data_IF_062844566151
#
_entry.id   IF_062844566151
#
_cell.length_a   1.000
_cell.length_b   1.000
_cell.length_c   1.000
_cell.angle_alpha   90.00
_cell.angle_beta   90.00
_cell.angle_gamma   90.00
#
_symmetry.space_group_name_H-M   'P 1'
#
loop_
_entity.id
_entity.type
_entity.pdbx_description
1 polymer ?
#
# COMPACT_ATOMS: atom_id res chain seq x y z
N UNK A 1 1.50 -14.13 -28.21
CA UNK A 1 0.26 -13.77 -27.63
C UNK A 1 0.34 -13.26 -26.32
N UNK A 2 -0.65 -12.34 -26.08
CA UNK A 2 -1.15 -11.69 -25.22
C UNK A 2 -1.90 -12.28 -23.94
N UNK A 3 -1.55 -12.94 -22.97
CA UNK A 3 -2.40 -13.72 -22.16
C UNK A 3 -1.90 -13.25 -20.38
N UNK A 4 -3.27 -13.27 -19.65
CA UNK A 4 -3.33 -13.45 -18.35
C UNK A 4 -2.00 -14.31 -17.89
N UNK A 5 -0.67 -14.53 -17.02
CA UNK A 5 0.21 -15.21 -16.89
C UNK A 5 0.26 -15.64 -15.37
N UNK A 6 -0.52 -14.49 -14.47
CA UNK A 6 -0.48 -14.76 -13.12
C UNK A 6 -1.88 -13.96 -12.38
N UNK A 7 -2.35 -14.99 -11.95
CA UNK A 7 -3.75 -13.64 -10.78
C UNK A 7 -3.26 -14.19 -9.24
N UNK A 8 -4.06 -13.20 -8.52
CA UNK A 8 -3.24 -13.10 -6.90
C UNK A 8 -5.04 -12.55 -6.47
N UNK A 9 -4.73 -13.02 -5.28
CA UNK A 9 -5.56 -11.68 -4.38
C UNK A 9 -4.94 -11.36 -2.94
N UNK A 10 -5.44 -10.47 -2.24
CA UNK A 10 -4.74 -10.28 -1.05
C UNK A 10 -6.21 -9.81 0.04
N UNK A 11 -6.35 -10.85 0.83
CA UNK A 11 -7.65 -11.34 1.46
C UNK A 11 -7.41 -10.86 2.37
N UNK A 12 -6.96 -9.93 3.49
CA UNK A 12 -6.54 -9.09 4.55
C UNK A 12 -5.64 -7.85 3.72
N UNK A 13 -5.91 -6.99 3.87
CA UNK A 13 -5.65 -5.24 3.43
C UNK A 13 -3.90 -5.30 4.23
N UNK A 14 -2.61 -5.49 3.25
CA UNK A 14 -1.27 -5.07 3.63
C UNK A 14 -0.45 -6.77 3.53
N UNK A 15 -1.34 -7.71 4.23
CA UNK A 15 -0.63 -8.96 4.31
C UNK A 15 -0.70 -9.99 3.78
N UNK A 16 0.13 -11.17 3.45
CA UNK A 16 0.68 -12.11 2.26
C UNK A 16 -0.43 -12.42 0.87
N UNK A 17 -0.18 -11.95 0.21
CA UNK A 17 -0.88 -12.23 -1.27
C UNK A 17 -0.89 -14.02 -1.43
N UNK A 18 -2.17 -14.71 -2.51
CA UNK A 18 -2.76 -15.72 -2.70
C UNK A 18 -2.70 -15.60 -4.12
N UNK A 19 -1.94 -16.68 -4.58
CA UNK A 19 -1.54 -17.64 -6.29
C UNK A 19 -2.92 -17.99 -6.54
N UNK A 20 -3.33 -17.93 -7.32
CA UNK A 20 -4.85 -18.18 -8.04
C UNK A 20 -4.66 -18.82 -9.24
N UNK A 21 -5.35 -19.92 -9.64
CA UNK A 21 -5.49 -20.39 -11.06
C UNK A 21 -6.42 -19.58 -12.05
N UNK A 22 -7.40 -19.29 -11.19
CA UNK A 22 -9.23 -18.17 -11.75
C UNK A 22 -9.23 -17.86 -10.98
N UNK A 23 -10.25 -16.75 -10.54
CA UNK A 23 -11.02 -15.96 -9.91
C UNK A 23 -12.38 -15.50 -10.20
N UNK A 24 -13.32 -15.40 -9.66
CA UNK A 24 -14.47 -14.65 -10.23
C UNK A 24 -14.13 -13.11 -9.65
N UNK A 25 -14.28 -12.32 -10.80
CA UNK A 25 -14.52 -10.53 -11.49
C UNK A 25 -15.68 -10.27 -10.45
N UNK A 26 -15.83 -9.27 -9.77
CA UNK A 26 -16.41 -8.48 -9.36
C UNK A 26 -16.71 -7.07 -9.67
N UNK A 27 -17.91 -6.00 -9.43
CA UNK A 27 -17.48 -4.77 -9.70
C UNK A 27 -16.71 -4.28 -8.10
N UNK A 28 -16.16 -4.68 -7.39
CA UNK A 28 -15.63 -4.25 -6.42
C UNK A 28 -14.54 -5.08 -6.12
N UNK A 29 -13.76 -5.91 -7.19
CA UNK A 29 -12.16 -5.93 -6.98
C UNK A 29 -12.66 -7.93 -7.69
N UNK A 30 -11.37 -8.87 -7.43
CA UNK A 30 -11.28 -10.10 -7.53
C UNK A 30 -12.46 -10.19 -6.07
N UNK A 31 -13.28 -11.49 -6.42
CA UNK A 31 -13.51 -12.43 -5.17
C UNK A 31 -12.58 -12.47 -3.65
N UNK A 32 -13.02 -11.95 -3.21
CA UNK A 32 -12.13 -11.64 -1.61
C UNK A 32 -11.02 -11.04 -1.87
N UNK A 33 -11.04 -10.55 -2.99
CA UNK A 33 -9.88 -9.45 -2.49
C UNK A 33 -10.11 -8.15 -1.60
N UNK A 34 -9.03 -7.75 -0.89
CA UNK A 34 -9.12 -6.87 0.09
C UNK A 34 -10.12 -6.49 0.96
N UNK A 35 -10.91 -7.69 1.25
CA UNK A 35 -12.12 -7.67 1.62
C UNK A 35 -12.01 -7.34 3.73
N UNK A 36 -11.34 -7.96 4.00
CA UNK A 36 -10.36 -7.47 5.35
C UNK A 36 -9.40 -6.44 5.63
N UNK A 37 -9.08 -5.86 6.51
CA UNK A 37 -8.23 -4.77 6.70
C UNK A 37 -7.94 -4.70 8.61
N UNK A 38 -6.72 -4.72 8.69
CA UNK A 38 -6.36 -4.54 10.38
C UNK A 38 -6.60 -2.75 10.42
N UNK A 39 -6.96 -2.34 11.68
CA UNK A 39 -7.41 -0.90 11.90
C UNK A 39 -6.83 -0.70 13.41
N UNK A 40 -6.94 0.45 13.68
CA UNK A 40 -7.17 0.80 15.24
C UNK A 40 -8.54 0.81 15.57
N UNK A 41 -8.72 1.39 16.89
CA UNK A 41 -9.79 1.17 17.68
C UNK A 41 -10.66 2.28 17.34
N UNK A 42 -10.60 3.43 16.83
CA UNK A 42 -10.72 4.27 16.17
C UNK A 42 -11.65 4.05 14.79
N UNK A 43 -10.67 2.97 14.75
CA UNK A 43 -10.99 2.85 12.70
C UNK A 43 -10.26 3.66 11.47
N UNK A 44 -9.00 3.73 12.02
CA UNK A 44 -7.73 3.94 11.57
C UNK A 44 -7.04 2.95 10.75
N UNK A 45 -6.68 3.09 9.56
CA UNK A 45 -6.32 2.15 9.15
C UNK A 45 -5.09 1.44 9.34
N UNK A 46 -4.30 0.56 9.29
CA UNK A 46 -3.13 -0.09 9.67
C UNK A 46 -2.63 -0.54 8.19
N UNK A 47 -1.65 -0.30 7.71
CA UNK A 47 -0.48 -0.76 6.84
C UNK A 47 0.33 -1.72 6.82
N UNK A 48 0.89 -2.05 6.06
CA UNK A 48 2.52 -2.65 5.82
C UNK A 48 3.69 -1.90 5.62
N UNK A 49 3.37 -0.21 5.27
CA UNK A 49 3.49 1.16 4.89
C UNK A 49 4.23 1.57 6.15
N UNK A 50 3.70 1.26 7.80
CA UNK A 50 3.74 1.51 9.02
C UNK A 50 4.53 -0.05 9.67
N UNK A 51 3.84 -1.46 9.16
CA UNK A 51 4.28 -2.22 10.01
C UNK A 51 4.51 -3.47 8.93
N UNK A 52 5.75 -3.15 8.23
CA UNK A 52 6.16 -4.40 7.34
C UNK A 52 5.97 -5.78 7.36
N UNK A 53 6.04 -6.36 8.74
CA UNK A 53 6.09 -7.59 8.96
C UNK A 53 4.84 -8.11 8.73
N UNK A 54 3.55 -6.95 8.66
CA UNK A 54 2.17 -7.92 8.00
C UNK A 54 2.25 -8.92 7.19
N UNK A 55 2.96 -8.58 5.92
CA UNK A 55 3.04 -9.47 4.92
C UNK A 55 3.66 -10.84 5.09
N UNK A 56 3.91 -10.95 6.68
CA UNK A 56 4.49 -12.29 6.85
C UNK A 56 2.85 -13.32 7.37
N UNK A 57 2.44 -12.73 7.87
CA UNK A 57 0.17 -13.52 7.80
C UNK A 57 0.41 -13.77 6.66
N UNK A 58 -0.15 -14.88 6.74
CA UNK A 58 -0.36 -16.37 5.92
C UNK A 58 -1.92 -16.34 5.98
N UNK A 59 -3.14 -15.77 5.01
CA UNK A 59 -4.51 -15.75 4.79
C UNK A 59 -4.33 -17.28 4.31
N UNK A 60 -5.68 -17.74 4.59
CA UNK A 60 -6.17 -19.01 3.47
C UNK A 60 -8.03 -18.41 3.67
N UNK A 61 -8.44 -18.83 2.92
CA UNK A 61 -9.97 -18.72 2.57
C UNK A 61 -10.72 -19.98 2.80
N UNK A 62 -11.47 -19.06 3.76
CA UNK A 62 -12.73 -20.51 3.85
C UNK A 62 -13.93 -20.27 3.36
N UNK A 63 -14.94 -21.45 3.06
CA UNK A 63 -16.48 -20.75 2.30
C UNK A 63 -17.25 -19.70 3.59
N UNK A 64 -16.99 -19.94 4.74
CA UNK A 64 -17.73 -19.35 5.70
C UNK A 64 -16.62 -17.96 6.21
N UNK A 65 -15.83 -17.52 5.65
CA UNK A 65 -14.06 -16.80 6.52
C UNK A 65 -12.97 -16.99 5.90
N UNK A 66 -12.28 -17.22 7.16
CA UNK A 66 -10.90 -16.57 6.63
C UNK A 66 -10.02 -17.40 7.90
N UNK A 67 -8.96 -18.10 7.53
CA UNK A 67 -8.27 -18.58 8.20
C UNK A 67 -7.25 -17.85 8.06
N UNK A 68 -6.36 -17.26 9.31
CA UNK A 68 -4.94 -16.67 9.51
C UNK A 68 -3.86 -17.29 10.43
N UNK A 69 -3.15 -17.63 9.27
CA UNK A 69 -1.54 -17.64 10.64
C UNK A 69 -0.08 -16.80 10.69
N UNK A 70 -0.17 -15.97 11.53
CA UNK A 70 0.85 -15.43 12.35
C UNK A 70 2.18 -16.33 12.03
N UNK A 71 3.43 -15.18 11.92
CA UNK A 71 4.53 -15.63 11.75
C UNK A 71 5.26 -16.18 12.71
N UNK A 72 4.95 -16.50 14.03
CA UNK A 72 5.43 -17.59 15.23
C UNK A 72 4.47 -18.82 14.92
N UNK A 73 3.50 -18.81 14.07
CA UNK A 73 2.95 -20.33 13.94
C UNK A 73 1.60 -20.44 14.36
N UNK A 74 0.91 -19.31 15.56
CA UNK A 74 -0.32 -19.27 16.26
C UNK A 74 -0.85 -19.01 14.46
N UNK A 75 -2.52 -18.96 15.18
CA UNK A 75 -3.53 -19.21 14.18
C UNK A 75 -4.97 -18.48 14.63
N UNK A 76 -5.59 -17.90 13.28
CA UNK A 76 -6.71 -17.93 14.06
C UNK A 76 -7.73 -18.23 12.74
N UNK A 77 -8.80 -18.74 13.38
CA UNK A 77 -10.29 -18.84 12.19
C UNK A 77 -11.29 -18.08 12.80
N UNK A 78 -11.75 -17.46 11.94
CA UNK A 78 -12.28 -16.00 11.39
C UNK A 78 -13.87 -16.13 10.70
N UNK A 79 -14.87 -16.31 11.53
CA UNK A 79 -15.90 -16.84 10.64
C UNK A 79 -16.89 -15.46 10.30
N UNK A 80 -17.70 -15.23 9.37
CA UNK A 80 -18.75 -14.06 8.48
C UNK A 80 -19.15 -14.03 9.80
N UNK A 81 -19.46 -15.21 10.54
CA UNK A 81 -20.88 -15.18 11.45
C UNK A 81 -20.66 -14.53 12.69
N UNK A 82 -19.42 -14.50 12.81
CA UNK A 82 -19.29 -13.76 14.56
C UNK A 82 -18.67 -12.57 14.14
N UNK A 83 -18.52 -12.15 12.91
CA UNK A 83 -18.68 -10.29 13.05
C UNK A 83 -19.75 -9.50 13.58
N UNK A 84 -19.58 -8.71 14.49
CA UNK A 84 -20.32 -7.74 15.17
C UNK A 84 -21.41 -7.11 13.90
N UNK A 85 -22.88 -7.36 14.16
CA UNK A 85 -23.77 -7.21 13.41
C UNK A 85 -23.51 -5.72 13.08
N UNK A 86 -23.39 -4.59 13.63
CA UNK A 86 -23.72 -3.21 13.90
C UNK A 86 -22.21 -2.87 12.45
N UNK A 87 -21.96 -2.09 11.99
CA UNK A 87 -21.11 -1.53 11.25
C UNK A 87 -20.60 -0.32 11.51
N UNK A 88 -19.39 -0.67 12.03
CA UNK A 88 -18.81 0.88 12.75
C UNK A 88 -17.87 1.36 11.35
N UNK A 89 -17.73 3.21 11.78
CA UNK A 89 -17.04 3.99 10.81
C UNK A 89 -15.30 4.04 10.54
N UNK A 90 -15.11 3.61 9.45
CA UNK A 90 -13.19 3.31 9.32
C UNK A 90 -13.09 4.60 8.29
N UNK A 91 -11.66 4.44 7.76
CA UNK A 91 -11.23 5.12 6.46
C UNK A 91 -10.64 4.61 5.98
N UNK A 92 -10.52 4.26 4.81
CA UNK A 92 -8.75 4.48 4.17
C UNK A 92 -8.48 5.80 2.59
N UNK A 93 -7.33 6.41 2.88
CA UNK A 93 -7.08 7.66 2.43
C UNK A 93 -8.05 9.05 2.16
N UNK A 94 -8.85 8.72 3.33
CA UNK A 94 -9.80 10.25 3.62
C UNK A 94 -10.86 9.93 2.89
N UNK A 95 -11.49 8.56 2.54
CA UNK A 95 -12.43 7.99 2.09
C UNK A 95 -12.97 7.51 3.33
N UNK A 96 -14.45 7.80 3.47
CA UNK A 96 -15.02 7.11 5.18
C UNK A 96 -16.23 6.34 4.34
N UNK A 97 -16.21 5.40 5.36
CA UNK A 97 -17.37 4.08 5.42
C UNK A 97 -17.30 3.23 6.53
N UNK A 98 -18.08 2.64 6.14
CA UNK A 98 -18.40 1.25 7.69
C UNK A 98 -18.26 0.03 7.36
N UNK A 99 -17.77 -0.60 8.13
CA UNK A 99 -17.08 -2.15 8.65
C UNK A 99 -17.37 -2.89 9.71
N UNK A 100 -17.82 -4.27 9.32
CA UNK A 100 -18.21 -5.40 10.76
C UNK A 100 -16.90 -5.06 11.44
N UNK A 101 -16.74 -5.38 12.68
CA UNK A 101 -15.84 -6.02 13.66
C UNK A 101 -15.29 -7.20 13.96
N UNK A 102 -14.61 -7.48 13.88
CA UNK A 102 -14.15 -9.14 14.55
C UNK A 102 -14.19 -9.48 15.98
N UNK A 103 -14.51 -10.28 16.26
CA UNK A 103 -14.62 -11.03 17.49
C UNK A 103 -13.36 -10.78 18.52
N UNK A 104 -13.52 -10.32 19.83
CA UNK A 104 -12.69 -9.85 20.51
C UNK A 104 -11.36 -10.88 21.09
N UNK A 105 -12.09 -11.82 20.80
CA UNK A 105 -10.82 -13.11 20.54
C UNK A 105 -9.87 -12.90 20.08
N UNK A 106 -10.35 -12.74 18.42
CA UNK A 106 -9.60 -12.42 17.10
C UNK A 106 -8.56 -11.26 17.38
N UNK A 107 -9.07 -9.90 17.98
CA UNK A 107 -8.54 -8.78 17.69
C UNK A 107 -7.61 -8.99 19.12
N UNK A 108 -7.77 -9.64 20.47
CA UNK A 108 -6.53 -9.58 20.92
C UNK A 108 -5.72 -10.69 20.17
N UNK A 109 -5.82 -11.72 20.07
CA UNK A 109 -4.90 -12.42 19.29
C UNK A 109 -3.38 -11.59 18.39
N UNK A 110 -4.46 -10.95 16.92
CA UNK A 110 -3.95 -9.50 16.24
C UNK A 110 -3.22 -8.75 17.46
N UNK A 111 -3.72 -8.46 18.17
CA UNK A 111 -2.60 -7.07 19.33
C UNK A 111 -1.29 -7.82 19.53
N UNK A 112 -1.47 -8.94 19.63
CA UNK A 112 -0.18 -9.31 20.59
C UNK A 112 1.55 -9.12 19.29
N UNK A 113 1.15 -9.00 18.09
CA UNK A 113 1.60 -8.77 16.88
C UNK A 113 2.29 -6.72 16.65
N UNK A 114 1.51 -6.40 17.19
CA UNK A 114 1.23 -4.93 16.95
C UNK A 114 1.94 -3.91 18.71
N UNK A 115 2.22 -2.76 18.30
CA UNK A 115 2.50 -2.24 19.64
C UNK A 115 1.56 -1.45 19.86
N UNK A 116 0.03 -1.93 19.54
CA UNK A 116 -0.76 -1.19 20.22
C UNK A 116 -2.42 -2.37 20.28
N UNK A 117 -3.40 -1.99 20.77
CA UNK A 117 -4.48 -2.64 20.39
C UNK A 117 -4.92 -2.30 18.90
N UNK A 118 -5.43 -3.42 18.46
CA UNK A 118 -5.99 -3.28 16.69
C UNK A 118 -7.28 -4.11 16.79
N UNK A 119 -7.75 -4.20 15.74
CA UNK A 119 -9.01 -4.65 15.19
C UNK A 119 -8.79 -5.37 14.11
N UNK A 120 -9.23 -6.60 13.45
CA UNK A 120 -9.89 -6.75 12.52
C UNK A 120 -11.11 -6.54 11.81
N UNK A 121 -11.11 -5.96 10.90
CA UNK A 121 -12.48 -5.40 10.08
C UNK A 121 -12.82 -6.06 8.32
N UNK A 122 -14.32 -6.15 8.68
CA UNK A 122 -14.41 -6.83 7.33
C UNK A 122 -15.93 -6.08 6.72
N UNK A 123 -15.48 -5.80 5.42
CA UNK A 123 -16.42 -4.88 4.33
C UNK A 123 -17.51 -5.62 4.66
N UNK A 124 -18.15 -6.09 5.21
CA UNK A 124 -19.78 -7.07 4.84
C UNK A 124 -19.95 -7.66 3.76
N UNK A 125 -21.04 -8.22 3.36
CA UNK A 125 -21.84 -8.53 2.22
C UNK A 125 -21.73 -7.59 1.45
N UNK A 126 -21.73 -6.43 1.63
CA UNK A 126 -22.22 -5.59 0.49
C UNK A 126 -21.58 -4.34 1.00
N UNK A 127 -20.62 -3.75 0.54
CA UNK A 127 -19.65 -2.72 0.79
C UNK A 127 -19.90 -1.60 0.40
N UNK A 128 -19.85 -0.67 1.75
CA UNK A 128 -20.25 0.51 1.46
C UNK A 128 -19.54 1.45 0.70
N UNK A 129 -18.26 1.74 1.02
CA UNK A 129 -17.23 1.96 0.76
C UNK A 129 -17.58 2.34 -1.16
N UNK A 130 -16.70 3.57 -2.06
CA UNK A 130 -17.15 3.87 -2.96
C UNK A 130 -15.75 4.09 -3.66
N UNK A 131 -14.98 4.26 -5.42
CA UNK A 131 -14.22 4.63 -5.49
C UNK A 131 -14.46 6.77 -5.89
N UNK A 132 -13.21 6.84 -5.03
CA UNK A 132 -13.45 8.57 -5.28
C UNK A 132 -13.65 9.33 -6.09
N UNK A 133 -13.51 8.47 -7.38
CA UNK A 133 -13.57 9.21 -8.85
C UNK A 133 -14.67 8.80 -10.06
N UNK A 134 -15.09 7.18 -9.12
CA UNK A 134 -16.47 6.83 -10.05
C UNK A 134 -17.03 6.17 -8.67
N UNK A 135 -18.39 6.94 -8.59
CA UNK A 135 -19.06 6.55 -7.35
C UNK A 135 -19.77 5.64 -7.26
N UNK A 136 -20.05 4.79 -8.37
CA UNK A 136 -21.14 4.03 -8.43
C UNK A 136 -20.24 2.32 -8.37
N UNK A 137 -19.07 2.94 -8.53
CA UNK A 137 -17.66 1.24 -8.41
C UNK A 137 -17.74 1.35 -6.88
N UNK A 138 -17.98 -0.19 -6.13
CA UNK A 138 -18.02 -0.45 -5.26
C UNK A 138 -16.16 -1.05 -4.90
N UNK A 139 -16.02 -0.95 -3.61
CA UNK A 139 -15.01 -0.93 -3.22
C UNK A 139 -14.80 -1.69 -2.00
N UNK A 140 -13.73 -2.58 -1.78
CA UNK A 140 -13.30 -2.77 -0.76
C UNK A 140 -12.09 -2.50 0.11
N UNK A 141 -11.28 -2.78 1.08
CA UNK A 141 -10.42 -2.11 1.72
C UNK A 141 -8.82 -1.85 0.31
N UNK A 142 -8.94 -2.03 -0.70
CA UNK A 142 -8.10 -1.47 -1.94
C UNK A 142 -7.71 0.03 -1.86
N UNK A 143 -6.29 0.21 -1.56
CA UNK A 143 -6.29 1.76 -1.95
C UNK A 143 -6.89 2.74 -2.45
N UNK A 144 -7.28 2.32 -3.77
CA UNK A 144 -7.81 3.62 -4.76
C UNK A 144 -8.81 2.69 -5.76
N UNK A 145 -8.54 1.50 -6.28
CA UNK A 145 -9.43 0.86 -7.55
C UNK A 145 -9.43 -0.33 -7.18
N UNK A 146 -10.51 -1.68 -7.68
CA UNK A 146 -10.31 -2.49 -7.83
C UNK A 146 -9.89 -3.34 -8.04
N UNK A 147 -8.87 -3.60 -8.57
CA UNK A 147 -7.96 -4.16 -9.64
C UNK A 147 -6.51 -3.39 -10.39
N UNK A 148 -5.58 -4.46 -10.10
CA UNK A 148 -4.41 -3.56 -10.41
C UNK A 148 -3.92 -4.94 -10.87
N UNK A 149 -3.20 -4.11 -12.38
CA UNK A 149 -2.74 -4.95 -13.45
C UNK A 149 -0.82 -4.43 -13.69
N UNK A 150 -0.38 -5.61 -13.93
CA UNK A 150 1.00 -5.50 -14.39
C UNK A 150 1.24 -6.21 -15.28
N UNK A 151 2.64 -5.98 -16.28
CA UNK A 151 3.04 -6.32 -17.58
C UNK A 151 4.30 -7.45 -17.02
N UNK A 152 4.52 -8.53 -17.01
CA UNK A 152 5.83 -9.27 -16.83
C UNK A 152 7.08 -8.81 -17.67
N UNK A 153 7.21 -8.43 -19.08
CA UNK A 153 7.76 -7.66 -20.11
C UNK A 153 8.67 -6.05 -18.94
N UNK A 154 7.69 -5.36 -18.38
CA UNK A 154 8.22 -4.44 -17.84
C UNK A 154 8.17 -4.50 -16.37
N UNK A 155 7.98 -5.64 -15.64
CA UNK A 155 8.69 -5.93 -14.30
C UNK A 155 10.17 -6.60 -14.65
N UNK A 156 10.58 -7.54 -15.61
CA UNK A 156 11.47 -7.62 -16.41
C UNK A 156 12.26 -6.51 -16.75
N UNK A 157 12.39 -5.43 -17.20
CA UNK A 157 13.09 -4.29 -17.46
C UNK A 157 13.57 -3.72 -16.04
N UNK A 158 12.20 -3.92 -15.32
CA UNK A 158 12.67 -2.96 -14.22
C UNK A 158 13.61 -4.35 -13.04
N UNK A 159 14.15 -5.29 -13.01
CA UNK A 159 14.59 -6.47 -12.65
C UNK A 159 15.53 -6.42 -13.39
N UNK A 160 16.15 -5.62 -14.31
CA UNK A 160 17.60 -5.71 -15.38
C UNK A 160 18.32 -4.31 -14.80
N UNK A 161 17.56 -3.15 -14.11
CA UNK A 161 18.19 -2.24 -14.02
C UNK A 161 18.05 -2.07 -12.48
N UNK A 162 17.57 -2.85 -11.60
CA UNK A 162 17.71 -2.50 -9.95
C UNK A 162 18.72 -3.41 -9.47
N UNK A 163 19.14 -2.95 -9.00
CA UNK A 163 20.50 -3.94 -8.36
C UNK A 163 20.08 -5.06 -7.16
N UNK A 164 19.14 -4.78 -6.88
CA UNK A 164 18.05 -5.51 -5.82
C UNK A 164 16.99 -6.50 -6.19
N UNK A 165 17.26 -7.69 -6.10
CA UNK A 165 16.03 -8.65 -6.37
C UNK A 165 15.00 -8.17 -6.14
N UNK A 166 13.97 -7.97 -7.35
CA UNK A 166 12.21 -7.40 -7.11
C UNK A 166 11.89 -8.98 -7.71
N UNK A 167 10.77 -8.83 -6.60
CA UNK A 167 9.58 -9.46 -6.90
C UNK A 167 8.49 -9.27 -7.47
N UNK A 168 7.28 -9.82 -7.75
CA UNK A 168 5.62 -9.03 -8.44
C UNK A 168 5.13 -8.90 -7.51
N UNK A 169 5.13 -9.42 -6.16
CA UNK A 169 3.86 -9.88 -5.42
C UNK A 169 4.70 -8.49 -4.26
N UNK A 170 5.71 -7.28 -4.40
CA UNK A 170 5.76 -6.44 -3.86
C UNK A 170 4.99 -5.48 -4.59
N UNK A 171 4.83 -5.55 -5.73
CA UNK A 171 3.70 -4.54 -6.38
C UNK A 171 2.39 -4.98 -6.41
N UNK A 172 1.77 -6.09 -5.65
CA UNK A 172 0.58 -6.54 -5.09
C UNK A 172 -0.81 -6.46 -6.73
N UNK A 173 0.34 -6.63 -7.24
CA UNK A 173 -1.24 -6.83 -8.30
C UNK A 173 -2.04 -7.93 -8.64
N UNK A 174 -3.07 -7.89 -9.05
CA UNK A 174 -4.17 -8.77 -9.00
C UNK A 174 -3.53 -9.73 -10.40
N UNK A 175 -3.98 -8.76 -11.66
CA UNK A 175 -3.53 -9.08 -13.21
C UNK A 175 -1.96 -9.16 -13.37
N UNK A 176 -1.10 -10.06 -13.59
CA UNK A 176 -0.07 -10.03 -14.23
C UNK A 176 -0.31 -10.87 -15.89
N UNK A 177 -0.04 -10.05 -16.84
CA UNK A 177 0.30 -10.56 -18.28
C UNK A 177 1.69 -10.75 -18.63
N UNK A 178 1.45 -11.49 -19.49
CA UNK A 178 2.25 -11.83 -20.85
C UNK A 178 2.42 -11.64 -21.88
N UNK A 179 3.52 -11.45 -22.71
CA UNK A 179 3.39 -11.34 -24.11
C UNK A 179 3.60 -9.81 -24.77
N UNK A 180 3.31 -8.82 -23.83
CA UNK A 180 3.23 -7.49 -24.25
C UNK A 180 4.97 -6.96 -24.23
N UNK A 181 5.74 -5.99 -25.61
CA UNK A 181 6.62 -5.49 -25.28
C UNK A 181 6.71 -4.79 -23.21
N UNK A 182 7.59 -4.39 -23.37
CA UNK A 182 7.97 -3.88 -21.82
C UNK A 182 7.20 -2.18 -22.04
N UNK A 183 6.59 -1.92 -21.03
CA UNK A 183 5.92 -0.95 -20.76
C UNK A 183 5.18 -0.56 -21.36
N UNK A 184 4.12 -1.31 -22.95
CA UNK A 184 3.61 -1.00 -23.62
C UNK A 184 2.01 -1.43 -22.92
N UNK A 185 1.79 -1.78 -21.71
CA UNK A 185 0.67 -0.79 -20.87
C UNK A 185 0.40 0.16 -20.73
N UNK A 186 1.39 1.17 -20.80
CA UNK A 186 1.04 2.37 -20.49
C UNK A 186 0.01 3.51 -21.32
N UNK A 187 -0.02 2.66 -22.72
CA UNK A 187 -0.65 3.37 -23.75
C UNK A 187 -2.46 2.74 -23.41
N UNK A 188 -2.70 1.32 -22.85
CA UNK A 188 -4.29 0.76 -22.52
C UNK A 188 -5.11 1.44 -22.03
N UNK A 189 -6.22 2.25 -22.77
CA UNK A 189 -7.15 2.61 -22.15
C UNK A 189 -8.53 1.56 -21.84
N UNK A 190 -8.74 0.47 -22.33
CA UNK A 190 -9.66 -0.95 -22.35
C UNK A 190 -8.78 -2.15 -22.95
N UNK A 191 -8.99 -2.81 -21.75
CA UNK A 191 -8.57 -4.84 -21.71
C UNK A 191 -9.80 -4.97 -22.02
N UNK A 192 -9.68 -6.60 -22.87
CA UNK A 192 -10.51 -7.77 -22.35
C UNK A 192 -9.56 -8.64 -21.81
N UNK A 193 -10.24 -9.29 -20.88
CA UNK A 193 -9.46 -10.74 -19.82
C UNK A 193 -9.96 -11.49 -20.12
N UNK A 194 -10.40 -12.48 -20.93
CA UNK A 194 -11.68 -13.95 -21.62
C UNK A 194 -12.51 -13.00 -21.56
N UNK A 195 -13.56 -12.87 -20.81
CA UNK A 195 -14.46 -12.80 -21.23
C UNK A 195 -15.19 -11.06 -20.80
N UNK A 196 -14.22 -10.86 -20.08
CA UNK A 196 -14.07 -9.38 -19.39
C UNK A 196 -14.13 -8.59 -20.15
N UNK A 197 -14.36 -7.46 -20.05
CA UNK A 197 -14.06 -5.82 -19.87
C UNK A 197 -13.55 -4.83 -18.90
N UNK A 198 -12.34 -4.60 -18.39
CA UNK A 198 -11.57 -3.51 -17.83
C UNK A 198 -11.50 -2.31 -18.43
N UNK A 199 -11.63 -0.68 -17.91
CA UNK A 199 -11.19 0.39 -18.37
C UNK A 199 -10.03 0.25 -17.70
N UNK A 200 -9.13 0.78 -18.26
CA UNK A 200 -8.07 1.90 -17.68
C UNK A 200 -8.01 2.97 -17.16
N UNK A 201 -8.64 3.57 -15.87
CA UNK A 201 -8.65 5.15 -15.74
C UNK A 201 -7.47 5.71 -15.46
N UNK A 202 -6.50 5.07 -14.71
CA UNK A 202 -5.03 5.67 -14.00
C UNK A 202 -3.83 4.69 -14.10
N UNK A 203 -2.27 5.35 -14.22
CA UNK A 203 -1.22 4.38 -13.93
C UNK A 203 -1.45 4.41 -12.57
N UNK A 204 -0.96 3.37 -11.52
CA UNK A 204 -0.54 3.00 -10.68
C UNK A 204 0.92 3.72 -9.58
N UNK A 205 0.71 4.84 -9.64
CA UNK A 205 1.34 5.51 -8.48
C UNK A 205 1.87 4.49 -7.30
N UNK A 206 3.50 4.78 -7.44
CA UNK A 206 3.87 3.47 -6.10
C UNK A 206 4.72 4.12 -4.87
N UNK A 207 4.47 2.92 -3.47
CA UNK A 207 5.18 4.03 -2.65
C UNK A 207 5.93 3.13 -1.88
N UNK A 208 6.63 3.35 -0.42
CA UNK A 208 7.40 2.51 0.33
C UNK A 208 7.22 0.81 0.51
N UNK A 209 5.97 0.88 0.03
CA UNK A 209 5.25 -0.98 0.13
C UNK A 209 6.11 -1.94 -0.73
N UNK A 210 6.59 -1.08 -1.97
CA UNK A 210 7.07 -1.47 -3.00
C UNK A 210 8.38 -2.47 -2.31
N UNK A 211 8.84 -1.67 -1.57
CA UNK A 211 10.48 -1.89 -0.80
C UNK A 211 10.34 -3.02 0.03
N UNK A 212 8.86 -3.24 0.44
CA UNK A 212 8.99 -4.25 1.91
C UNK A 212 9.36 -5.99 1.32
N UNK A 213 10.20 -6.44 1.42
CA UNK A 213 10.75 -8.13 0.88
C UNK A 213 9.66 -8.79 2.02
N UNK A 214 8.69 -9.84 0.93
CA UNK A 214 7.69 -10.31 1.22
C UNK A 214 7.91 -11.27 2.18
N UNK A 215 8.66 -12.22 2.23
CA UNK A 215 9.13 -13.31 3.14
C UNK A 215 9.80 -12.74 4.33
N UNK A 216 10.86 -11.50 4.43
CA UNK A 216 11.77 -10.76 5.31
C UNK A 216 10.87 -10.25 6.10
N UNK A 217 9.48 -9.90 5.90
CA UNK A 217 8.56 -8.15 6.46
C UNK A 217 9.43 -7.35 5.84
N UNK A 218 10.76 -6.85 5.74
CA UNK A 218 11.15 -5.69 5.80
C UNK A 218 11.32 -4.79 5.01
N UNK A 219 11.38 -3.47 5.15
CA UNK A 219 11.92 -2.31 4.32
C UNK A 219 13.47 -2.48 3.14
N UNK A 220 13.71 -2.38 2.21
CA UNK A 220 14.55 -2.93 1.80
C UNK A 220 15.82 -1.56 1.64
N UNK A 221 16.80 -1.66 2.58
CA UNK A 221 17.63 -0.72 3.28
C UNK A 221 17.93 0.62 2.25
N UNK A 222 18.19 0.30 1.10
CA UNK A 222 18.08 1.75 0.07
C UNK A 222 17.05 1.87 -1.14
N UNK A 223 15.54 1.51 -0.14
CA UNK A 223 14.40 1.77 -0.90
C UNK A 223 14.26 1.11 -2.20
N UNK A 224 15.29 0.00 -2.17
CA UNK A 224 14.59 -1.22 -3.91
C UNK A 224 13.32 -1.53 -3.92
N UNK A 225 12.66 -1.39 -5.06
CA UNK A 225 13.06 -1.06 -6.32
C UNK A 225 12.13 0.52 -6.38
N UNK A 226 11.94 0.86 -5.47
CA UNK A 226 11.44 2.73 -5.36
C UNK A 226 11.98 3.25 -6.02
N UNK A 227 13.54 3.37 -5.55
CA UNK A 227 14.73 4.16 -6.08
C UNK A 227 15.22 3.70 -7.34
N UNK A 228 15.02 2.58 -7.97
CA UNK A 228 15.45 2.13 -9.26
C UNK A 228 14.35 3.11 -10.29
N UNK A 229 13.04 3.00 -9.80
CA UNK A 229 11.61 3.58 -10.78
C UNK A 229 12.16 4.96 -10.67
N UNK A 230 12.17 5.44 -9.48
CA UNK A 230 12.44 7.18 -9.34
C UNK A 230 13.10 7.43 -10.23
N UNK A 231 14.26 6.33 -11.03
CA UNK A 231 15.31 7.12 -11.93
C UNK A 231 14.44 7.22 -13.51
N UNK A 232 13.57 6.53 -13.90
CA UNK A 232 13.49 6.57 -15.01
C UNK A 232 11.42 6.22 -15.13
N UNK A 233 10.95 6.25 -14.11
CA UNK A 233 9.54 6.31 -14.50
C UNK A 233 8.96 7.61 -12.89
N UNK A 234 9.29 8.56 -13.15
CA UNK A 234 8.83 9.59 -12.43
C UNK A 234 8.09 10.43 -13.84
N UNK A 235 6.82 10.74 -12.73
CA UNK A 235 6.02 11.33 -14.36
C UNK A 235 6.46 13.10 -14.20
N UNK A 236 6.59 13.54 -15.44
CA UNK A 236 7.19 14.96 -16.09
C UNK A 236 5.65 15.86 -15.89
N UNK A 237 4.79 15.60 -15.68
CA UNK A 237 3.59 16.56 -14.96
C UNK A 237 3.83 17.21 -13.91
N UNK A 238 4.59 17.02 -13.13
CA UNK A 238 4.87 17.40 -11.79
C UNK A 238 4.00 17.02 -10.27
N UNK A 239 3.39 16.14 -10.68
CA UNK A 239 2.52 15.42 -9.60
C UNK A 239 3.44 14.56 -8.46
N UNK A 240 4.98 14.32 -8.98
CA UNK A 240 5.75 13.59 -8.26
C UNK A 240 5.07 12.05 -8.09
N UNK A 241 4.57 11.13 -9.30
CA UNK A 241 4.56 10.51 -8.68
C UNK A 241 5.47 9.34 -9.49
N UNK A 242 5.51 8.04 -9.02
CA UNK A 242 6.39 7.24 -9.69
C UNK A 242 5.27 6.14 -9.57
N UNK A 243 5.41 5.48 -11.27
CA UNK A 243 4.52 4.55 -12.03
C UNK A 243 4.91 3.34 -12.46
N UNK A 244 4.10 2.61 -12.13
CA UNK A 244 4.58 0.84 -12.43
C UNK A 244 2.75 0.46 -12.83
N UNK A 245 2.44 -0.31 -13.49
CA UNK A 245 1.57 -0.81 -13.69
C UNK A 245 0.29 -0.25 -13.98
N UNK A 246 -0.89 -0.44 -13.82
CA UNK A 246 -2.65 0.17 -14.27
C UNK A 246 -3.54 -0.10 -13.05
N UNK A 247 -3.97 0.80 -13.05
CA UNK A 247 -5.30 0.76 -12.34
C UNK A 247 -6.44 0.25 -12.73
N UNK A 248 -7.25 -0.73 -12.37
CA UNK A 248 -8.45 -1.10 -13.15
C UNK A 248 -9.78 -0.90 -12.88
N UNK A 249 -10.89 -0.75 -13.81
CA UNK A 249 -12.51 -1.11 -13.37
C UNK A 249 -13.07 -2.53 -14.11
N UNK A 250 -13.82 -3.22 -13.89
CA UNK A 250 -14.45 -3.97 -14.64
C UNK A 250 -15.68 -3.75 -15.19
N UNK A 251 -16.12 -3.60 -16.28
CA UNK A 251 -17.22 -3.49 -16.97
C UNK A 251 -18.39 -4.35 -16.70
N UNK A 252 -18.21 -5.35 -16.37
CA UNK A 252 -18.95 -6.91 -15.97
C UNK A 252 -18.51 -7.43 -15.12
N UNK A 253 -19.21 -8.71 -14.57
CA UNK A 253 -18.66 -9.47 -14.20
C UNK A 253 -18.50 -10.95 -14.55
N UNK A 254 -17.58 -11.94 -14.40
CA UNK A 254 -17.15 -13.39 -14.82
C UNK A 254 -15.81 -13.83 -13.85
N UNK A 255 -15.41 -14.38 -15.06
CA UNK A 255 -14.18 -15.28 -14.27
C UNK A 255 -13.51 -14.94 -15.59
N UNK A 256 -12.34 -14.84 -14.85
CA UNK A 256 -11.30 -15.05 -15.69
C UNK A 256 -10.02 -15.89 -14.95
N UNK A 257 -9.11 -16.53 -16.05
CA UNK A 257 -8.26 -17.87 -15.52
C UNK A 257 -7.04 -17.74 -16.24
N UNK A 258 -5.99 -17.92 -15.65
CA UNK A 258 -4.45 -17.84 -15.84
C UNK A 258 -4.66 -18.78 -17.36
N UNK A 259 -3.86 -18.59 -18.20
CA UNK A 259 -3.94 -18.58 -19.37
C UNK A 259 -4.97 -17.78 -20.49
N UNK A 260 -6.24 -17.06 -19.74
CA UNK A 260 -7.21 -16.51 -21.04
C UNK A 260 -6.16 -15.33 -21.75
N UNK A 261 -6.58 -15.66 -22.80
CA UNK A 261 -6.47 -14.44 -23.91
C UNK A 261 -6.81 -12.90 -23.08
N UNK A 262 -5.68 -12.10 -23.60
CA UNK A 262 -6.08 -10.71 -23.25
C UNK A 262 -5.66 -9.44 -24.46
N UNK A 263 -6.81 -8.59 -24.75
CA UNK A 263 -7.36 -7.97 -26.55
C UNK A 263 -7.00 -6.51 -25.96
N UNK A 264 -6.63 -5.72 -26.35
CA UNK A 264 -6.43 -4.26 -26.70
C UNK A 264 -7.27 -3.61 -27.13
N UNK A 265 -8.83 -3.20 -26.32
CA UNK A 265 -9.19 -3.03 -27.31
C UNK A 265 -9.58 -1.30 -27.58
N UNK A 266 -8.75 -0.59 -26.56
CA UNK A 266 -8.07 0.74 -26.91
C UNK A 266 -7.25 1.26 -26.52
N UNK A 267 -6.78 2.20 -26.87
CA UNK A 267 -5.28 2.69 -26.43
C UNK A 267 -5.43 4.44 -26.46
N UNK A 268 -4.43 4.90 -25.69
CA UNK A 268 -4.79 5.97 -25.18
C UNK A 268 -2.69 7.08 -25.11
N UNK A 269 -3.03 7.82 -25.52
CA UNK A 269 -1.26 8.82 -25.24
C UNK A 269 -0.54 8.23 -24.04
N UNK A 270 0.59 7.30 -23.77
CA UNK A 270 1.12 7.40 -22.45
C UNK A 270 1.27 8.45 -21.65
N UNK A 271 1.28 8.66 -20.37
CA UNK A 271 1.76 9.15 -19.17
C UNK A 271 3.72 9.69 -19.77
N UNK A 272 3.85 10.81 -20.12
CA UNK A 272 5.83 11.21 -20.21
C UNK A 272 6.37 11.05 -18.53
N UNK A 273 7.44 9.77 -18.58
CA UNK A 273 8.31 9.57 -18.11
C UNK A 273 9.53 9.96 -18.28
N UNK A 274 10.56 10.29 -16.81
CA UNK A 274 11.77 10.28 -16.85
C UNK A 274 12.55 10.21 -15.66
N UNK A 275 13.73 10.62 -15.88
CA UNK A 275 14.29 10.41 -14.25
C UNK A 275 13.85 11.58 -13.36
N UNK A 276 12.97 11.17 -12.41
CA UNK A 276 12.95 12.30 -11.28
C UNK A 276 14.13 12.78 -10.57
N UNK A 277 14.11 13.88 -9.68
CA UNK A 277 14.90 14.30 -9.04
C UNK A 277 15.50 13.09 -7.92
N UNK A 278 16.46 12.72 -8.47
CA UNK A 278 17.11 12.00 -7.39
C UNK A 278 17.30 12.05 -6.40
N UNK A 279 16.65 11.57 -5.10
CA UNK A 279 16.30 12.45 -3.80
C UNK A 279 17.25 11.29 -3.03
N UNK A 280 19.07 11.73 -2.89
CA UNK A 280 19.93 10.78 -2.09
C UNK A 280 19.88 10.27 -0.76
N UNK A 281 19.45 9.10 -0.51
CA UNK A 281 19.37 8.90 0.52
C UNK A 281 20.23 8.57 1.36
N UNK A 282 20.19 9.39 2.74
CA UNK A 282 21.36 9.46 3.38
C UNK A 282 21.53 8.62 4.51
N UNK A 283 22.77 7.92 4.44
CA UNK A 283 23.13 6.35 5.29
C UNK A 283 23.10 7.21 6.59
N UNK A 284 22.23 6.57 7.51
CA UNK A 284 22.26 6.36 8.61
C UNK A 284 23.09 6.51 9.46
N UNK A 285 23.32 7.70 10.77
CA UNK A 285 24.42 7.88 11.21
C UNK A 285 24.13 6.73 12.57
N UNK A 286 25.13 5.97 12.84
CA UNK A 286 25.22 5.29 14.28
C UNK A 286 25.05 6.07 15.21
N UNK A 287 24.02 6.69 15.80
CA UNK A 287 24.03 7.59 17.57
C UNK A 287 23.59 6.71 18.64
N UNK A 288 24.18 6.77 19.70
CA UNK A 288 23.66 6.17 20.81
C UNK A 288 22.47 6.97 20.91
N UNK A 289 21.43 5.41 21.05
CA UNK A 289 19.93 5.64 22.12
C UNK A 289 19.72 6.86 22.57
N UNK A 290 19.06 7.74 22.73
CA UNK A 290 18.69 8.82 23.98
C UNK A 290 17.20 9.72 23.44
N UNK A 291 16.69 9.60 24.66
CA UNK A 291 14.92 9.98 24.35
C UNK A 291 15.18 11.72 24.15
N UNK A 292 14.04 11.86 23.68
CA UNK A 292 14.00 13.45 23.48
C UNK A 292 12.69 13.72 23.62
N UNK A 293 12.64 14.99 24.12
CA UNK A 293 10.99 15.69 23.82
C UNK A 293 10.52 16.54 22.61
N UNK A 294 9.46 15.90 22.03
CA UNK A 294 8.54 16.45 21.03
C UNK A 294 7.68 17.24 21.26
N UNK A 295 7.55 18.51 20.38
CA UNK A 295 6.39 19.21 21.22
C UNK A 295 5.58 19.13 19.81
N UNK A 296 4.25 18.96 19.82
CA UNK A 296 3.40 19.31 18.13
C UNK A 296 1.96 19.45 18.83
N UNK A 297 1.10 20.69 17.91
CA UNK A 297 0.06 21.09 18.47
C UNK A 297 -0.41 21.47 20.10
N UNK A 298 0.15 21.66 20.92
CA UNK A 298 0.45 22.17 22.37
C UNK A 298 0.48 21.32 23.26
N UNK A 299 1.30 20.33 23.12
CA UNK A 299 1.36 18.84 23.40
C UNK A 299 2.73 18.54 23.49
N UNK A 300 2.77 17.96 24.50
CA UNK A 300 4.89 17.41 24.70
C UNK A 300 4.33 15.97 25.04
N UNK A 301 5.29 14.93 24.52
CA UNK A 301 5.59 14.07 24.90
C UNK A 301 7.43 13.01 24.69
N UNK A 302 7.58 11.84 25.26
CA UNK A 302 8.66 11.74 25.08
C UNK A 302 8.66 10.67 23.72
N UNK A 303 9.79 11.02 23.27
CA UNK A 303 10.42 10.44 21.82
C UNK A 303 11.69 9.84 21.86
N UNK A 304 12.08 9.31 20.91
CA UNK A 304 13.27 8.83 20.61
C UNK A 304 14.36 9.49 19.35
N UNK A 305 15.67 9.06 19.29
CA UNK A 305 16.15 9.68 18.52
C UNK A 305 16.38 8.83 17.25
N UNK A 306 15.79 7.92 17.00
CA UNK A 306 16.03 6.28 16.15
C UNK A 306 15.02 5.97 15.18
N UNK A 307 13.79 6.73 15.90
CA UNK A 307 12.15 6.65 14.94
C UNK A 307 11.85 8.18 13.71
N UNK A 308 11.43 8.10 13.23
CA UNK A 308 11.02 8.78 11.96
C UNK A 308 9.67 9.38 12.75
N UNK A 309 9.98 11.04 12.76
CA UNK A 309 8.67 11.74 13.62
C UNK A 309 7.54 11.20 13.21
N UNK A 310 7.11 10.92 11.69
CA UNK A 310 5.55 10.44 11.40
C UNK A 310 5.31 9.44 12.25
N UNK A 311 5.87 8.32 12.56
CA UNK A 311 5.78 7.44 13.36
C UNK A 311 5.45 8.06 14.87
N UNK A 312 6.52 8.72 15.24
CA UNK A 312 6.68 8.80 16.91
C UNK A 312 4.86 9.42 16.88
N UNK A 313 4.72 10.50 16.25
CA UNK A 313 3.58 11.27 16.21
C UNK A 313 2.47 10.54 15.61
N UNK A 314 2.19 9.70 15.01
CA UNK A 314 0.62 8.47 15.01
C UNK A 314 1.21 7.85 16.15
N UNK A 315 2.04 7.81 17.41
CA UNK A 315 2.01 6.79 18.21
C UNK A 315 1.19 7.46 19.38
N UNK A 316 1.30 9.09 19.21
CA UNK A 316 0.53 10.00 20.32
C UNK A 316 -0.95 10.07 19.72
N UNK A 317 -1.03 9.48 18.10
CA UNK A 317 -3.02 9.52 18.21
C UNK A 317 -2.47 10.81 17.13
N UNK A 318 -1.70 11.05 16.64
CA UNK A 318 -1.26 12.67 16.05
C UNK A 318 -1.73 12.31 14.75
N UNK A 319 -2.73 12.81 13.61
CA UNK A 319 -3.22 12.64 12.31
C UNK A 319 -2.26 13.02 11.43
N UNK A 320 -0.97 13.65 10.89
CA UNK A 320 -0.43 13.76 10.01
C UNK A 320 -0.96 12.93 8.75
N UNK A 321 -1.06 13.87 7.35
CA UNK A 321 -1.23 13.58 5.80
C UNK A 321 0.38 12.59 5.88
N UNK A 322 -0.38 11.71 4.86
CA UNK A 322 0.85 10.71 4.40
C UNK A 322 0.29 10.31 3.06
N UNK A 323 1.33 9.82 2.26
CA UNK A 323 0.63 8.98 1.42
C UNK A 323 2.19 7.53 0.79
N UNK A 324 3.42 8.26 0.45
CA UNK A 324 4.48 7.51 0.21
C UNK A 324 5.58 6.81 1.09
N UNK A 325 5.31 7.80 2.66
CA UNK A 325 6.32 7.32 3.33
C UNK A 325 7.83 7.18 3.25
N UNK A 326 8.39 7.64 2.26
CA UNK A 326 9.82 7.52 1.67
C UNK A 326 9.91 8.98 1.46
N UNK A 327 9.79 10.14 1.48
CA UNK A 327 10.11 11.09 1.25
C UNK A 327 9.77 11.68 0.27
N UNK A 328 9.15 11.04 -0.91
CA UNK A 328 9.20 11.49 -2.31
C UNK A 328 7.75 12.72 -2.20
N UNK A 329 6.74 12.35 -1.84
CA UNK A 329 5.11 13.06 -1.98
C UNK A 329 5.00 13.90 -1.55
N UNK A 330 5.67 14.64 -0.77
CA UNK A 330 5.58 15.89 0.38
C UNK A 330 4.77 15.62 1.32
N UNK A 331 3.42 14.84 1.17
CA UNK A 331 2.08 14.81 2.08
C UNK A 331 2.70 15.38 3.48
N UNK A 332 3.62 14.38 3.82
CA UNK A 332 4.12 14.63 5.45
C UNK A 332 4.59 15.96 5.69
N UNK A 333 4.06 16.96 4.98
CA UNK A 333 5.21 18.35 5.36
C UNK A 333 4.80 18.74 7.13
N UNK A 334 5.56 19.22 7.72
CA UNK A 334 5.05 19.56 9.08
C UNK A 334 6.32 21.25 9.05
N UNK A 335 6.03 22.06 10.45
CA UNK A 335 6.92 23.00 10.25
C UNK A 335 7.85 22.53 11.29
N UNK A 336 9.33 22.70 11.48
CA UNK A 336 10.21 22.56 12.55
C UNK A 336 10.40 24.07 13.22
N UNK A 337 9.42 24.07 14.21
CA UNK A 337 9.47 25.66 14.82
C UNK A 337 11.04 25.97 15.47
N UNK A 338 11.36 24.84 16.42
CA UNK A 338 12.88 24.76 16.88
C UNK A 338 13.65 23.13 17.09
N UNK A 339 14.88 22.91 17.35
CA UNK A 339 15.52 22.14 17.58
C UNK A 339 16.12 21.60 16.52
N UNK A 340 16.98 20.42 16.18
CA UNK A 340 17.50 19.73 15.02
C UNK A 340 16.54 18.54 14.83
N UNK A 341 16.82 18.24 13.37
CA UNK A 341 16.30 16.55 13.00
C UNK A 341 17.70 15.82 11.98
N UNK A 342 17.56 15.24 12.10
CA UNK A 342 18.41 14.15 10.73
C UNK A 342 17.52 14.00 9.61
N UNK A 343 17.93 14.37 8.52
CA UNK A 343 17.05 13.98 7.66
C UNK A 343 17.88 12.47 6.95
N UNK A 344 16.99 11.68 6.40
CA UNK A 344 17.08 10.15 5.83
C UNK A 344 16.80 9.89 4.03
N UNK A 345 16.34 11.64 3.96
CA UNK A 345 16.58 12.16 2.47
C UNK A 345 16.96 13.42 2.25
N UNK A 346 18.49 13.66 1.49
CA UNK A 346 18.33 15.27 1.67
C UNK A 346 17.38 15.97 1.19
N UNK A 347 16.36 15.79 0.14
CA UNK A 347 14.86 16.52 0.07
C UNK A 347 13.71 16.57 1.40
N UNK A 348 14.64 16.01 2.54
CA UNK A 348 13.31 16.10 3.60
C UNK A 348 13.64 16.88 4.44
N UNK A 349 14.54 18.25 4.34
CA UNK A 349 14.53 19.49 5.29
C UNK A 349 14.55 20.60 3.78
N UNK A 350 13.47 21.40 4.26
CA UNK A 350 13.28 22.75 3.10
C UNK A 350 13.53 23.78 3.68
N UNK A 351 14.56 24.69 2.94
CA UNK A 351 14.97 25.85 3.07
C UNK A 351 13.98 26.81 3.80
N UNK A 352 12.30 26.69 4.05
CA UNK A 352 11.34 27.76 4.23
C UNK A 352 11.44 27.07 5.53
N UNK A 353 12.00 26.24 6.80
CA UNK A 353 11.80 25.77 8.24
C UNK A 353 10.48 24.58 8.32
N UNK A 354 10.00 24.26 6.66
CA UNK A 354 9.78 22.93 7.06
C UNK A 354 10.03 21.45 6.47
N UNK A 355 9.61 20.34 6.95
CA UNK A 355 10.45 19.03 7.00
C UNK A 355 9.25 17.63 6.71
N UNK A 356 9.97 16.81 6.07
CA UNK A 356 8.94 15.51 5.76
C UNK A 356 9.18 14.62 7.04
N UNK A 357 8.25 14.80 8.00
CA UNK A 357 8.10 13.88 9.04
C UNK A 357 8.24 12.69 8.77
N UNK A 358 7.89 12.28 7.66
CA UNK A 358 8.23 10.50 7.31
C UNK A 358 9.78 10.21 7.09
N UNK A 359 10.74 11.35 6.34
CA UNK A 359 11.98 11.35 6.92
C UNK A 359 12.90 11.95 7.11
N UNK A 360 12.74 12.49 8.58
CA UNK A 360 13.41 13.07 9.28
C UNK A 360 13.45 12.22 10.82
N UNK A 361 14.27 12.33 11.60
CA UNK A 361 14.35 11.87 13.06
C UNK A 361 15.00 12.63 13.76
N UNK A 362 14.52 12.86 14.91
CA UNK A 362 15.06 13.95 16.07
C UNK A 362 16.64 13.90 16.10
N UNK A 363 17.53 15.11 16.46
CA UNK A 363 18.51 14.92 16.94
C UNK A 363 18.80 15.30 18.35
N UNK A 364 17.33 15.85 19.04
CA UNK A 364 17.20 16.58 20.04
C UNK A 364 16.13 16.49 20.48
N UNK A 365 15.83 17.55 21.54
CA UNK A 365 14.39 18.14 22.00
C UNK A 365 14.18 18.92 20.57
N UNK A 366 12.48 18.74 20.50
CA UNK A 366 11.95 19.38 18.82
C UNK A 366 10.37 20.36 18.79
N UNK A 367 10.33 21.14 18.30
CA UNK A 367 8.90 21.51 18.43
C UNK A 367 8.64 21.99 17.15
N UNK A 368 7.38 21.23 16.82
CA UNK A 368 6.71 21.32 15.14
C UNK A 368 4.98 21.49 15.48
N UNK A 369 5.18 22.80 14.51
CA UNK A 369 3.95 22.82 13.89
C UNK A 369 3.06 22.64 12.44
#
# INVERSE_FOLDING_TARGET
MLTLSRLFIHPVKSMRGLHLSHAQVLESGLAFDRIFMVTELDGTFITARQYPEMVRFTPALLTDGLFLQAPDGSQAMIRFSDFAAQEQPTEVWGNHFTARIAPDAVNHWLSTFFPRPVQLRWVGPQPSRRVKRFTDVPLGFADGYPFLLINNASLQDLQQRCPASVRAEQFRANLIVSGAPAWDEDSWATVQIGGVIFDVPKPCSRCVFTTVGTESGRKHPDGEPLSTLQRFRSAQDGSGDIDFGLNLIARSSGIVRVGDEVQVLARHTPRAYGPGAVVETLKPQQQTTATVAIAYQGQQFQGDNQQVLLEQLEMQGFKIPYSCRAGLCGSCKVTLVSGDVRPLKKSAIRGDGTILSCSCIPDGDIELA
#
